data_IF_360836663460
#
_entry.id   IF_360836663460
#
_cell.length_a   1.000
_cell.length_b   1.000
_cell.length_c   1.000
_cell.angle_alpha   90.00
_cell.angle_beta   90.00
_cell.angle_gamma   90.00
#
_symmetry.space_group_name_H-M   'P 1'
#
loop_
_entity.id
_entity.type
_entity.pdbx_description
1 polymer ?
#
# COMPACT_ATOMS: atom_id res chain seq x y z
N UNK A 1 20.63 20.35 -40.62
CA UNK A 1 21.89 20.76 -41.45
C UNK A 1 23.09 19.69 -40.76
N UNK A 2 23.79 18.62 -41.67
CA UNK A 2 24.43 17.56 -41.20
C UNK A 2 25.69 17.46 -41.19
N UNK A 3 26.01 18.22 -40.29
CA UNK A 3 28.00 19.07 -40.22
C UNK A 3 28.49 18.55 -39.65
N UNK A 4 27.57 18.16 -38.23
CA UNK A 4 28.31 16.92 -36.93
C UNK A 4 28.38 15.72 -36.95
N UNK A 5 27.52 15.07 -37.60
CA UNK A 5 27.05 13.76 -37.61
C UNK A 5 27.83 13.29 -38.61
N UNK A 6 28.26 13.86 -39.66
CA UNK A 6 29.63 13.37 -41.06
C UNK A 6 30.90 13.11 -39.96
N UNK A 7 31.45 14.62 -39.36
CA UNK A 7 32.54 14.91 -38.42
C UNK A 7 32.73 13.60 -37.83
N UNK A 8 32.01 12.96 -36.93
CA UNK A 8 32.01 12.07 -36.06
C UNK A 8 32.49 10.45 -36.65
N UNK A 9 31.83 10.50 -37.95
CA UNK A 9 31.73 8.89 -38.56
C UNK A 9 33.13 8.74 -39.21
N UNK A 10 34.28 10.18 -39.55
CA UNK A 10 35.37 9.80 -39.73
C UNK A 10 36.51 9.66 -38.99
N UNK A 11 36.18 9.87 -37.63
CA UNK A 11 37.37 9.87 -36.56
C UNK A 11 37.21 8.51 -35.37
N UNK A 12 36.22 7.96 -35.93
CA UNK A 12 35.76 6.47 -35.19
C UNK A 12 35.00 5.73 -35.98
N UNK A 13 35.87 4.87 -36.84
CA UNK A 13 35.00 4.47 -37.94
C UNK A 13 35.09 2.68 -37.08
N UNK A 14 34.88 2.51 -35.70
CA UNK A 14 34.47 1.60 -35.14
C UNK A 14 33.52 1.61 -33.90
N UNK A 15 32.63 2.54 -34.45
CA UNK A 15 31.72 3.27 -32.90
C UNK A 15 30.40 2.49 -33.25
N UNK A 16 29.49 1.27 -33.37
CA UNK A 16 28.15 0.92 -33.18
C UNK A 16 27.42 2.26 -32.52
N UNK A 17 27.14 2.88 -33.66
CA UNK A 17 25.44 4.29 -33.21
C UNK A 17 24.22 3.59 -32.49
N UNK A 18 24.24 2.37 -32.58
CA UNK A 18 23.39 1.13 -32.00
C UNK A 18 23.72 1.70 -30.34
N UNK A 19 24.64 1.55 -29.33
CA UNK A 19 25.08 1.83 -28.50
C UNK A 19 24.67 2.95 -27.83
N UNK A 20 24.92 3.75 -28.60
CA UNK A 20 24.53 5.53 -28.25
C UNK A 20 23.25 5.71 -28.00
N UNK A 21 22.14 5.52 -28.97
CA UNK A 21 21.08 5.26 -28.97
C UNK A 21 20.72 4.30 -27.64
N UNK A 22 20.71 3.00 -26.99
CA UNK A 22 20.45 2.26 -26.31
C UNK A 22 20.64 2.87 -24.97
N UNK A 23 21.93 3.29 -24.94
CA UNK A 23 22.34 4.15 -23.73
C UNK A 23 21.51 5.40 -23.29
N UNK A 24 21.46 5.72 -24.35
CA UNK A 24 20.45 7.11 -23.69
C UNK A 24 18.49 6.52 -23.93
N UNK A 25 18.66 5.77 -24.47
CA UNK A 25 17.05 4.80 -23.74
C UNK A 25 16.96 4.45 -22.54
N UNK A 26 18.32 3.70 -22.13
CA UNK A 26 18.77 2.94 -20.96
C UNK A 26 18.66 3.94 -19.45
N UNK A 27 19.29 5.15 -19.74
CA UNK A 27 18.85 5.71 -18.95
C UNK A 27 17.66 6.34 -18.30
N UNK A 28 16.57 6.03 -19.07
CA UNK A 28 15.62 6.11 -18.52
C UNK A 28 14.33 5.35 -18.30
N UNK A 29 14.92 3.95 -18.59
CA UNK A 29 14.26 3.04 -17.70
C UNK A 29 15.25 2.34 -16.18
N UNK A 30 16.11 3.43 -15.93
CA UNK A 30 17.05 3.06 -14.41
C UNK A 30 16.57 3.73 -13.93
N UNK A 31 15.75 4.98 -13.88
CA UNK A 31 15.48 6.12 -13.42
C UNK A 31 13.68 5.19 -12.94
N UNK A 32 12.87 4.75 -13.58
CA UNK A 32 11.85 4.02 -13.84
C UNK A 32 12.16 2.91 -12.50
N UNK A 33 12.82 2.35 -12.39
CA UNK A 33 13.59 0.72 -11.98
C UNK A 33 13.59 1.20 -10.32
N UNK A 34 14.01 2.27 -10.43
CA UNK A 34 14.44 2.84 -8.73
C UNK A 34 13.38 3.27 -8.48
N UNK A 35 12.03 3.83 -8.42
CA UNK A 35 10.75 4.99 -8.18
C UNK A 35 10.28 3.44 -7.91
N UNK A 36 10.32 2.13 -9.02
CA UNK A 36 9.29 1.10 -8.64
C UNK A 36 10.42 0.13 -7.45
N UNK A 37 11.00 -0.08 -7.35
CA UNK A 37 11.60 -0.16 -5.86
C UNK A 37 11.20 0.62 -4.71
N UNK A 38 11.42 1.87 -5.00
CA UNK A 38 11.15 2.58 -3.80
C UNK A 38 9.33 2.24 -3.45
N UNK A 39 8.89 2.46 -4.48
CA UNK A 39 7.17 2.18 -4.59
C UNK A 39 6.89 0.69 -4.13
N UNK A 40 7.75 0.14 -4.49
CA UNK A 40 7.68 -1.55 -4.18
C UNK A 40 8.33 -1.86 -1.91
N UNK A 41 9.02 -1.20 -1.89
CA UNK A 41 9.42 -0.82 -0.95
C UNK A 41 8.60 -0.16 0.36
N UNK A 42 7.84 0.91 0.45
CA UNK A 42 6.91 1.62 0.79
C UNK A 42 5.30 0.59 1.02
N UNK A 43 5.31 -0.19 0.10
CA UNK A 43 3.99 -1.07 -0.05
C UNK A 43 4.38 -2.84 1.21
N UNK A 44 5.98 -2.90 0.79
CA UNK A 44 6.24 -3.84 2.10
C UNK A 44 5.93 -3.43 3.33
N UNK A 45 6.84 -2.17 3.62
CA UNK A 45 6.86 -1.80 5.22
C UNK A 45 5.12 -1.26 5.28
N UNK A 46 4.42 -0.72 5.09
CA UNK A 46 3.02 -0.79 5.45
C UNK A 46 2.39 -1.95 5.98
N UNK A 47 2.79 -3.33 4.46
CA UNK A 47 2.20 -4.46 5.31
C UNK A 47 2.51 -4.87 6.48
N UNK A 48 3.60 -4.80 6.56
CA UNK A 48 4.39 -5.46 7.81
C UNK A 48 4.14 -4.81 9.02
N UNK A 49 4.22 -3.45 8.96
CA UNK A 49 3.69 -2.67 10.54
C UNK A 49 2.12 -2.81 10.68
N UNK A 50 1.22 -3.48 9.54
CA UNK A 50 -0.08 -3.75 10.10
C UNK A 50 -0.12 -5.15 10.26
N UNK A 51 0.94 -6.49 9.67
CA UNK A 51 1.04 -7.34 10.39
C UNK A 51 1.21 -7.82 11.78
N UNK A 52 2.19 -6.95 12.01
CA UNK A 52 2.74 -6.47 13.44
C UNK A 52 1.76 -6.11 14.30
N UNK A 53 0.96 -5.00 13.89
CA UNK A 53 -0.50 -4.28 14.47
C UNK A 53 -1.54 -5.31 14.78
N UNK A 54 -1.45 -6.44 13.60
CA UNK A 54 -2.89 -7.49 13.98
C UNK A 54 -2.57 -8.17 14.58
N UNK A 55 -0.97 -8.77 15.13
CA UNK A 55 -0.76 -9.74 16.47
C UNK A 55 -0.27 -8.99 17.41
N UNK A 56 -0.72 -7.76 17.66
CA UNK A 56 -0.20 -7.06 18.66
C UNK A 56 -2.01 -7.26 19.83
N UNK A 57 -2.99 -6.97 18.44
CA UNK A 57 -4.19 -6.92 18.99
C UNK A 57 -4.84 -7.80 19.31
N UNK A 58 -3.98 -9.10 18.88
CA UNK A 58 -4.24 -10.30 19.82
C UNK A 58 -4.05 -10.52 20.82
N UNK A 59 -3.00 -9.93 21.31
CA UNK A 59 -1.76 -10.21 22.20
C UNK A 59 -2.35 -9.44 23.34
N UNK A 60 -3.77 -8.70 22.96
CA UNK A 60 -4.45 -7.87 24.23
C UNK A 60 -4.80 -8.75 25.40
N UNK A 61 -4.56 -8.42 26.00
CA UNK A 61 -5.25 -9.52 27.27
C UNK A 61 -6.46 -8.81 27.85
N UNK A 62 -7.03 -7.67 27.38
CA UNK A 62 -8.49 -7.33 27.88
C UNK A 62 -9.11 -7.23 25.96
N UNK A 63 -10.30 -7.59 25.62
CA UNK A 63 -11.00 -7.34 24.76
C UNK A 63 -11.15 -6.04 24.25
N UNK A 64 -10.83 -5.24 23.11
CA UNK A 64 -11.52 -3.90 23.22
C UNK A 64 -13.07 -4.22 22.70
N UNK A 65 -13.51 -2.90 23.19
CA UNK A 65 -15.10 -2.85 23.15
C UNK A 65 -15.49 -3.17 21.69
N UNK A 66 -16.90 -3.32 21.84
CA UNK A 66 -17.79 -4.03 20.49
C UNK A 66 -17.66 -2.94 19.47
N UNK A 67 -17.21 -1.62 20.24
CA UNK A 67 -17.35 -0.51 18.76
C UNK A 67 -16.07 -0.40 18.23
N UNK A 68 -14.65 -0.27 18.89
CA UNK A 68 -13.29 -0.48 18.17
C UNK A 68 -12.93 -1.96 17.62
N UNK A 69 -13.82 -2.97 18.35
CA UNK A 69 -13.66 -4.47 17.26
C UNK A 69 -14.18 -4.61 15.61
N UNK A 70 -15.20 -3.49 15.67
CA UNK A 70 -16.25 -3.33 14.88
C UNK A 70 -15.01 -2.31 13.49
N UNK A 71 -14.20 -1.42 14.07
CA UNK A 71 -13.87 -0.36 13.51
C UNK A 71 -12.78 -0.95 12.44
N UNK A 72 -11.61 -1.63 13.94
CA UNK A 72 -10.93 -2.52 13.26
C UNK A 72 -10.80 -3.52 12.32
N UNK A 73 -12.19 -4.37 12.46
CA UNK A 73 -12.75 -5.25 11.14
C UNK A 73 -12.59 -4.60 10.27
N UNK A 74 -13.67 -3.32 9.92
CA UNK A 74 -13.78 -2.32 8.83
C UNK A 74 -12.42 -1.88 8.09
N UNK A 75 -11.86 -1.34 8.85
CA UNK A 75 -10.28 -1.38 8.50
C UNK A 75 -9.61 -2.22 8.02
N UNK A 76 -9.40 -3.22 8.42
CA UNK A 76 -8.70 -4.46 8.19
C UNK A 76 -9.16 -5.16 6.50
N UNK A 77 -10.63 -4.87 6.52
CA UNK A 77 -11.61 -5.41 5.53
C UNK A 77 -10.95 -4.65 4.13
N UNK A 78 -11.12 -3.29 4.52
CA UNK A 78 -10.65 -2.29 3.73
C UNK A 78 -9.27 -2.28 2.94
N UNK A 79 -8.52 -2.16 4.21
CA UNK A 79 -6.80 -2.85 3.54
C UNK A 79 -6.51 -3.85 2.79
N UNK A 80 -7.26 -5.02 3.16
CA UNK A 80 -7.33 -6.31 2.58
C UNK A 80 -7.78 -6.25 1.15
N UNK A 81 -9.42 -6.49 0.77
CA UNK A 81 -10.40 -6.68 0.10
C UNK A 81 -10.08 -5.25 -0.72
N UNK A 82 -10.61 -3.56 -0.06
CA UNK A 82 -10.56 -3.03 -0.73
C UNK A 82 -12.35 -2.79 -0.29
N UNK A 83 -13.28 -2.32 -1.43
CA UNK A 83 -14.63 -1.49 -1.15
C UNK A 83 -15.27 -3.10 -0.91
N UNK A 84 -16.67 -2.60 0.32
CA UNK A 84 -17.65 -3.61 0.07
C UNK A 84 -18.26 -3.98 -0.39
N UNK A 85 -18.22 -5.27 -0.98
CA UNK A 85 -18.91 -5.99 -2.47
C UNK A 85 -20.03 -7.07 -1.41
N UNK A 86 -20.28 -6.43 -0.35
CA UNK A 86 -20.86 -7.97 -0.07
C UNK A 86 -22.42 -7.10 0.54
N UNK A 87 -23.52 -7.77 0.42
CA UNK A 87 -24.52 -7.60 0.87
C UNK A 87 -25.01 -7.21 2.32
N UNK A 88 -25.59 -6.39 2.80
CA UNK A 88 -26.30 -6.07 3.75
C UNK A 88 -26.48 -7.45 5.02
N UNK A 89 -25.67 -8.13 5.77
CA UNK A 89 -26.46 -9.33 6.90
C UNK A 89 -27.89 -8.77 7.19
N UNK A 90 -28.56 -10.26 7.27
CA UNK A 90 -30.32 -10.12 7.70
C UNK A 90 -30.08 -9.17 9.19
N UNK A 91 -30.76 -8.60 9.60
CA UNK A 91 -31.49 -7.97 10.65
C UNK A 91 -31.04 -8.69 11.93
N UNK A 92 -31.29 -10.24 12.42
CA UNK A 92 -31.23 -10.86 13.27
C UNK A 92 -29.45 -11.00 13.67
N UNK A 93 -28.61 -10.70 12.94
CA UNK A 93 -27.36 -10.89 13.39
C UNK A 93 -26.20 -9.49 13.72
N UNK A 94 -27.22 -8.67 14.94
CA UNK A 94 -26.28 -7.62 15.05
C UNK A 94 -25.09 -7.25 15.03
N UNK A 95 -24.29 -8.90 15.12
CA UNK A 95 -22.92 -8.55 15.06
C UNK A 95 -22.19 -8.39 13.94
N UNK A 96 -22.95 -9.59 12.41
CA UNK A 96 -22.36 -9.25 11.19
C UNK A 96 -22.90 -7.81 10.68
N UNK A 97 -24.47 -7.49 11.28
CA UNK A 97 -24.53 -5.70 10.82
C UNK A 97 -23.54 -4.60 11.43
N UNK A 98 -22.88 -4.87 12.47
CA UNK A 98 -22.12 -4.08 12.79
C UNK A 98 -20.41 -3.51 12.30
N UNK A 99 -20.66 -5.26 12.01
CA UNK A 99 -19.22 -4.93 10.91
C UNK A 99 -19.25 -4.36 9.51
N UNK A 100 -20.15 -5.03 9.08
CA UNK A 100 -20.82 -4.65 7.83
C UNK A 100 -20.76 -3.03 7.45
N UNK A 101 -21.57 -2.66 8.69
CA UNK A 101 -21.76 -0.97 8.67
C UNK A 101 -19.96 -0.47 9.11
N UNK A 102 -19.51 -0.90 9.50
CA UNK A 102 -18.05 -0.06 9.64
C UNK A 102 -17.63 -0.43 8.69
N UNK A 103 -17.41 -1.30 8.06
CA UNK A 103 -16.52 -1.49 6.36
C UNK A 103 -17.53 -0.49 5.65
N UNK A 104 -18.74 -0.76 5.34
CA UNK A 104 -19.28 0.30 4.65
C UNK A 104 -19.13 1.76 4.57
N UNK A 105 -19.12 2.31 6.12
CA UNK A 105 -18.61 3.61 6.01
C UNK A 105 -16.74 3.95 5.94
N UNK A 106 -16.39 3.02 5.36
CA UNK A 106 -14.73 3.30 5.10
C UNK A 106 -14.58 2.96 3.66
N UNK A 107 -15.90 2.80 2.88
CA UNK A 107 -15.63 2.80 1.58
C UNK A 107 -14.98 3.76 0.92
N UNK A 108 -14.39 3.82 -0.20
CA UNK A 108 -13.61 4.75 -1.05
C UNK A 108 -12.29 4.71 -0.40
N UNK A 109 -12.04 4.46 0.78
CA UNK A 109 -10.73 4.60 1.64
C UNK A 109 -9.68 3.43 0.23
N UNK A 110 -8.42 4.63 -0.01
CA UNK A 110 -7.27 3.32 -0.37
C UNK A 110 -6.57 2.39 1.01
N UNK A 111 -6.59 1.73 0.09
CA UNK A 111 -5.23 0.73 1.01
C UNK A 111 -4.17 1.16 2.02
N UNK A 112 -3.82 2.15 1.14
CA UNK A 112 -2.34 2.79 1.85
C UNK A 112 -3.31 3.74 3.14
N UNK A 113 -4.54 4.37 3.14
CA UNK A 113 -5.02 5.14 4.54
C UNK A 113 -5.78 4.41 4.84
N UNK A 114 -6.24 2.85 4.75
CA UNK A 114 -6.55 2.08 5.39
C UNK A 114 -5.67 1.66 6.82
N UNK A 115 -4.66 1.08 6.16
CA UNK A 115 -3.45 0.71 6.93
C UNK A 115 -3.13 1.54 7.96
N UNK A 116 -2.95 2.98 7.19
CA UNK A 116 -2.26 4.12 8.62
C UNK A 116 -3.57 4.31 9.54
N UNK A 117 -4.70 4.36 9.24
CA UNK A 117 -5.87 4.51 9.68
C UNK A 117 -5.71 3.53 11.26
N UNK A 118 -5.57 2.26 10.60
CA UNK A 118 -5.67 0.71 11.44
C UNK A 118 -4.32 0.81 12.57
N UNK A 119 -3.23 1.23 11.96
CA UNK A 119 -1.70 1.42 13.04
C UNK A 119 -2.64 2.66 13.75
N UNK A 120 -2.98 3.79 13.63
CA UNK A 120 -2.89 4.60 14.32
C UNK A 120 -4.20 4.75 15.70
N UNK A 121 -5.23 4.14 14.92
CA UNK A 121 -6.41 2.84 16.18
C UNK A 121 -5.70 2.04 17.07
N UNK A 122 -4.29 0.87 16.47
CA UNK A 122 -4.36 0.18 17.33
C UNK A 122 -3.38 0.72 17.88
N UNK A 123 -2.38 1.95 18.03
CA UNK A 123 -1.38 2.64 18.80
C UNK A 123 -2.54 3.03 20.11
N UNK A 124 -3.82 3.83 19.57
CA UNK A 124 -4.68 4.43 20.38
C UNK A 124 -5.08 3.51 21.50
N UNK A 125 -5.98 2.00 20.92
CA UNK A 125 -6.27 0.75 21.77
C UNK A 125 -4.59 0.47 22.84
N UNK A 126 -3.45 0.54 21.95
CA UNK A 126 -2.56 0.20 23.33
C UNK A 126 -2.20 1.38 24.37
N UNK A 127 -2.97 2.46 24.09
CA UNK A 127 -2.44 3.60 24.61
C UNK A 127 -3.75 3.46 26.22
N UNK A 128 -5.01 3.36 25.66
CA UNK A 128 -6.09 3.03 26.70
C UNK A 128 -6.27 1.66 27.48
N UNK A 129 -5.82 0.47 26.70
CA UNK A 129 -5.75 -0.83 27.49
C UNK A 129 -4.37 -1.03 28.65
N UNK A 130 -3.74 -0.21 27.99
CA UNK A 130 -2.10 0.04 28.48
C UNK A 130 -1.28 -1.48 28.58
N UNK A 131 -0.50 -1.23 27.82
CA UNK A 131 0.46 -2.41 28.12
C UNK A 131 1.71 -2.07 28.80
#
# INVERSE_FOLDING_TARGET
MYSIIFFVFLLFPDLDYTDLLINTLLQNDEFDERRLKQCQFHMVTMNESFAKAVEEVKLLKQKPGYAELGEIYGLYKQATVGDVNIGRPGIFDLAGRGKWDAWERRKGLSKDEAMAAYIDLVEDLKKKFGI
#
